data_IF_038770513733
#
_entry.id   IF_038770513733
#
_cell.length_a   1.000
_cell.length_b   1.000
_cell.length_c   1.000
_cell.angle_alpha   90.00
_cell.angle_beta   90.00
_cell.angle_gamma   90.00
#
_symmetry.space_group_name_H-M   'P 1'
#
loop_
_entity.id
_entity.type
_entity.pdbx_description
1 polymer ?
#
# COMPACT_ATOMS: atom_id res chain seq x y z
N UNK A 1 5.15 7.35 3.49
CA UNK A 1 4.54 8.40 2.65
C UNK A 1 3.88 7.99 1.69
N UNK A 2 4.51 6.47 1.11
CA UNK A 2 3.67 5.54 0.33
C UNK A 2 1.90 5.81 0.52
N UNK A 3 2.01 4.85 1.30
CA UNK A 3 0.37 4.67 1.71
C UNK A 3 -0.54 5.78 1.75
N UNK A 4 -0.37 6.68 2.16
CA UNK A 4 -0.59 8.41 1.93
C UNK A 4 -1.15 8.83 0.74
N UNK A 5 -0.28 8.50 0.29
CA UNK A 5 0.15 8.77 -1.58
C UNK A 5 -1.44 8.01 -1.69
N UNK A 6 -0.86 6.38 -1.55
CA UNK A 6 -2.00 5.62 -2.45
C UNK A 6 -3.66 5.67 -1.99
N UNK A 7 -3.96 6.47 -0.72
CA UNK A 7 -4.93 7.08 -0.46
C UNK A 7 -5.38 8.08 -0.89
N UNK A 8 -4.26 9.25 -1.44
CA UNK A 8 -4.61 10.18 -1.86
C UNK A 8 -4.92 10.24 -3.48
N UNK A 9 -4.08 9.44 -4.54
CA UNK A 9 -4.73 8.64 -5.43
C UNK A 9 -5.75 7.90 -5.73
N UNK A 10 -6.13 7.21 -4.78
CA UNK A 10 -7.73 7.01 -4.63
C UNK A 10 -8.83 7.43 -4.61
N UNK A 11 -8.70 8.73 -3.90
CA UNK A 11 -9.47 9.71 -3.48
C UNK A 11 -9.60 11.01 -5.23
N UNK A 12 -8.03 10.65 -5.79
CA UNK A 12 -7.96 11.67 -6.70
C UNK A 12 -8.78 10.85 -8.12
N UNK A 13 -8.30 10.17 -8.30
CA UNK A 13 -9.22 9.01 -9.65
C UNK A 13 -10.52 9.16 -9.33
N UNK A 14 -11.50 8.91 -8.44
CA UNK A 14 -13.14 9.02 -8.21
C UNK A 14 -13.23 11.16 -8.35
N UNK A 15 -12.59 11.64 -8.11
CA UNK A 15 -12.52 12.88 -8.43
C UNK A 15 -13.11 13.32 -9.78
N UNK A 16 -11.74 12.90 -10.31
CA UNK A 16 -11.63 13.67 -11.91
C UNK A 16 -12.41 12.58 -13.10
N UNK A 17 -12.69 10.99 -12.69
CA UNK A 17 -13.72 10.66 -13.78
C UNK A 17 -14.56 11.25 -14.04
N UNK A 18 -14.68 11.29 -15.92
CA UNK A 18 -15.95 12.48 -16.23
C UNK A 18 -16.00 13.84 -16.32
N UNK A 19 -14.34 14.68 -15.70
CA UNK A 19 -13.84 15.84 -15.49
C UNK A 19 -12.59 15.51 -16.22
N UNK A 20 -11.55 15.28 -16.13
CA UNK A 20 -10.65 14.84 -16.51
C UNK A 20 -10.12 14.36 -17.97
N UNK A 21 -10.23 14.70 -19.09
CA UNK A 21 -10.40 14.14 -20.23
C UNK A 21 -9.11 12.85 -20.38
N UNK A 22 -8.31 12.75 -19.94
CA UNK A 22 -7.07 11.46 -20.01
C UNK A 22 -7.05 10.70 -19.10
N UNK A 23 -7.23 10.93 -18.00
CA UNK A 23 -7.98 10.11 -16.72
C UNK A 23 -9.53 9.24 -17.26
N UNK A 24 -10.52 9.75 -17.81
CA UNK A 24 -11.20 9.03 -18.55
C UNK A 24 -11.31 7.95 -19.38
N UNK A 25 -10.45 8.67 -20.35
CA UNK A 25 -10.05 7.37 -21.23
C UNK A 25 -9.33 6.68 -21.07
N UNK A 26 -8.50 6.69 -19.79
CA UNK A 26 -7.93 5.44 -19.56
C UNK A 26 -9.04 4.50 -18.45
N UNK A 27 -9.63 4.98 -17.69
CA UNK A 27 -10.89 4.18 -17.20
C UNK A 27 -11.80 3.71 -17.65
N UNK A 28 -12.05 4.44 -19.38
CA UNK A 28 -13.11 3.58 -20.32
C UNK A 28 -12.61 2.41 -20.70
N UNK A 29 -10.89 2.38 -21.00
CA UNK A 29 -10.59 1.51 -21.71
C UNK A 29 -9.86 0.41 -20.84
N UNK A 30 -9.33 0.19 -19.38
CA UNK A 30 -8.55 -0.04 -18.57
C UNK A 30 -9.70 -0.20 -17.21
N UNK A 31 -9.08 -1.26 -16.00
CA UNK A 31 -8.78 -1.10 -14.52
C UNK A 31 -8.08 -0.83 -14.00
N UNK A 32 -7.70 0.19 -13.21
CA UNK A 32 -6.56 0.47 -12.51
C UNK A 32 -7.01 -0.63 -10.64
N UNK A 33 -6.15 -1.59 -10.67
CA UNK A 33 -6.00 -1.77 -9.33
C UNK A 33 -5.06 -1.36 -8.53
N UNK A 34 -5.07 -0.77 -7.42
CA UNK A 34 -4.44 0.21 -6.38
C UNK A 34 -4.29 -0.75 -4.92
N UNK A 35 -3.26 -1.64 -3.82
CA UNK A 35 -3.81 -1.86 -2.83
C UNK A 35 -3.04 -0.87 -2.31
N UNK A 36 -3.21 -0.32 -1.17
CA UNK A 36 -2.86 0.80 -0.34
C UNK A 36 -1.77 0.69 0.56
N UNK A 37 -1.86 -0.53 1.07
CA UNK A 37 -1.06 -1.31 2.17
C UNK A 37 -0.81 -2.49 2.57
N UNK A 38 0.32 -2.82 1.46
CA UNK A 38 0.80 -4.18 0.82
C UNK A 38 1.09 -4.84 2.24
N UNK A 39 1.48 -4.57 3.09
CA UNK A 39 2.14 -5.41 4.52
C UNK A 39 1.37 -4.72 5.38
N UNK A 40 0.02 -4.97 5.66
CA UNK A 40 -0.89 -4.50 6.54
C UNK A 40 0.11 -4.84 8.02
N UNK A 41 0.68 -6.15 8.51
CA UNK A 41 0.77 -6.41 9.66
C UNK A 41 2.26 -5.41 10.29
N UNK A 42 3.09 -5.18 9.26
CA UNK A 42 3.90 -4.00 9.51
C UNK A 42 3.52 -3.09 9.52
N UNK A 43 2.88 -2.74 8.94
CA UNK A 43 2.41 -0.82 9.11
C UNK A 43 1.71 -0.57 10.40
N UNK A 44 0.71 -1.70 10.69
CA UNK A 44 0.39 -1.53 12.17
C UNK A 44 1.39 -1.24 13.39
N UNK A 45 2.59 -2.51 12.96
CA UNK A 45 3.77 -2.79 13.90
C UNK A 45 4.35 -1.25 14.08
N UNK A 46 4.56 -0.50 13.44
CA UNK A 46 5.06 0.94 13.13
C UNK A 46 4.54 1.95 13.94
N UNK A 47 2.96 1.75 14.19
CA UNK A 47 2.06 3.11 14.83
C UNK A 47 2.33 2.41 16.27
N UNK A 48 1.82 0.81 16.53
CA UNK A 48 2.10 0.01 17.83
C UNK A 48 3.74 -0.10 18.55
N UNK A 49 4.62 0.02 18.05
CA UNK A 49 5.57 -0.99 18.56
C UNK A 49 7.29 0.07 17.93
N UNK A 50 7.36 -0.15 16.88
CA UNK A 50 8.90 0.27 16.41
C UNK A 50 8.67 0.79 15.18
N UNK A 51 8.58 2.38 15.27
CA UNK A 51 8.32 3.22 13.73
C UNK A 51 9.64 3.26 12.19
N UNK A 52 10.32 2.33 13.09
CA UNK A 52 11.32 2.27 11.84
C UNK A 52 11.59 0.39 11.06
N UNK A 53 10.26 -0.09 11.57
CA UNK A 53 10.10 -1.44 11.37
C UNK A 53 9.72 -1.55 9.76
N UNK A 54 10.61 -2.64 8.87
CA UNK A 54 10.43 -3.06 7.35
C UNK A 54 9.68 -4.16 7.07
N UNK A 55 9.70 -5.22 7.64
CA UNK A 55 9.24 -6.88 7.32
C UNK A 55 8.07 -6.71 7.60
N UNK A 56 7.35 -8.19 7.47
CA UNK A 56 6.20 -8.70 7.80
C UNK A 56 6.31 -8.90 8.92
N UNK A 57 5.37 -9.95 9.16
CA UNK A 57 5.08 -10.12 10.98
C UNK A 57 5.18 -11.52 11.37
N UNK A 58 5.44 -12.37 10.17
CA UNK A 58 5.58 -13.76 10.54
C UNK A 58 6.43 -14.00 11.67
N UNK A 59 6.78 -14.98 12.29
CA UNK A 59 7.43 -15.83 13.03
C UNK A 59 8.43 -16.58 12.47
N UNK A 60 9.80 -16.48 12.12
CA UNK A 60 10.60 -17.56 11.66
C UNK A 60 10.89 -18.97 12.70
N UNK A 61 10.38 -20.04 12.23
CA UNK A 61 10.68 -21.80 13.00
C UNK A 61 11.84 -20.99 13.61
N UNK A 62 12.34 -21.69 14.49
CA UNK A 62 14.12 -21.77 15.10
C UNK A 62 14.29 -20.88 15.24
N UNK A 63 14.20 -19.50 15.26
CA UNK A 63 15.18 -18.09 15.62
C UNK A 63 13.71 -17.49 15.69
N UNK A 64 13.87 -15.95 17.32
CA UNK A 64 13.90 -15.30 17.52
C UNK A 64 13.12 -14.09 16.62
N UNK A 65 14.13 -14.06 15.58
CA UNK A 65 13.58 -12.96 14.34
C UNK A 65 12.32 -13.56 14.04
N UNK A 66 11.49 -12.54 13.57
CA UNK A 66 10.12 -12.20 13.05
C UNK A 66 10.08 -11.61 12.37
N UNK A 67 9.54 -11.75 10.68
CA UNK A 67 9.36 -10.93 9.28
C UNK A 67 10.49 -11.83 8.33
N UNK A 68 10.29 -11.43 6.92
CA UNK A 68 11.28 -11.41 6.15
C UNK A 68 10.95 -9.92 5.43
N UNK A 69 11.81 -9.54 4.89
CA UNK A 69 11.68 -9.15 3.39
C UNK A 69 10.63 -9.23 2.35
N UNK A 70 9.88 -8.37 2.57
CA UNK A 70 8.46 -8.63 1.03
C UNK A 70 9.02 -8.11 0.02
N UNK A 71 10.18 -7.52 0.05
CA UNK A 71 10.64 -6.95 -1.23
C UNK A 71 12.21 -8.00 -1.44
N UNK A 72 11.97 -9.12 -1.45
CA UNK A 72 13.24 -9.83 -1.66
C UNK A 72 12.97 -11.37 -1.89
#
# INVERSE_FOLDING_TARGET
>A
VTQASGIWFAKKIVKDYGSDPALTAILNNMDIFLEIATNPDGYYYTHTSNRMWRKTRKPNPGSSCVGVDPNR
#
